data_IF_774021391111
#
_entry.id   IF_774021391111
#
_cell.length_a   1.000
_cell.length_b   1.000
_cell.length_c   1.000
_cell.angle_alpha   90.00
_cell.angle_beta   90.00
_cell.angle_gamma   90.00
#
_symmetry.space_group_name_H-M   'P 1'
#
loop_
_entity.id
_entity.type
_entity.pdbx_description
1 polymer ?
#
# COMPACT_ATOMS: atom_id res chain seq x y z
N UNK A 1 24.14 -24.71 -9.31
CA UNK A 1 24.12 -23.17 -9.50
C UNK A 1 22.94 -23.36 -9.19
N UNK A 2 21.39 -22.78 -8.60
CA UNK A 2 20.18 -22.73 -8.76
C UNK A 2 19.78 -22.05 -7.84
N UNK A 3 20.27 -21.11 -8.09
CA UNK A 3 19.92 -20.11 -6.60
C UNK A 3 19.99 -18.41 -7.23
N UNK A 4 19.64 -18.48 -8.39
CA UNK A 4 19.46 -16.70 -9.06
C UNK A 4 17.83 -16.42 -9.55
N UNK A 5 17.22 -18.08 -9.85
CA UNK A 5 15.19 -17.53 -10.63
C UNK A 5 14.65 -17.31 -9.36
N UNK A 6 14.66 -17.83 -7.91
CA UNK A 6 13.35 -17.54 -7.84
C UNK A 6 12.81 -16.21 -6.91
N UNK A 7 13.64 -14.96 -6.93
CA UNK A 7 13.79 -13.82 -6.38
C UNK A 7 12.89 -12.64 -7.26
N UNK A 8 12.39 -12.84 -8.19
CA UNK A 8 11.92 -12.13 -9.45
C UNK A 8 10.45 -11.74 -9.20
N UNK A 9 9.78 -12.78 -8.65
CA UNK A 9 8.55 -12.75 -8.54
C UNK A 9 7.71 -12.93 -7.45
N UNK A 10 8.41 -13.12 -6.51
CA UNK A 10 7.78 -13.32 -4.93
C UNK A 10 7.38 -12.03 -4.43
N UNK A 11 8.35 -10.79 -4.63
CA UNK A 11 7.92 -9.50 -3.97
C UNK A 11 6.60 -8.86 -4.98
N UNK A 12 6.51 -9.07 -5.91
CA UNK A 12 5.06 -8.87 -6.33
C UNK A 12 3.90 -9.32 -6.02
N UNK A 13 3.87 -10.47 -5.67
CA UNK A 13 2.43 -11.62 -5.14
C UNK A 13 2.69 -10.77 -3.52
N UNK A 14 3.77 -10.73 -2.64
CA UNK A 14 3.09 -10.18 -0.77
C UNK A 14 2.47 -8.95 -1.50
N UNK A 15 3.28 -7.99 -2.13
CA UNK A 15 2.43 -6.39 -2.07
C UNK A 15 1.21 -6.03 -2.62
N UNK A 16 0.90 -6.99 -4.24
CA UNK A 16 -0.47 -7.43 -4.17
C UNK A 16 -1.74 -7.58 -3.26
N UNK A 17 -1.37 -8.86 -2.27
CA UNK A 17 -1.93 -9.10 -1.36
C UNK A 17 -2.26 -8.09 -0.22
N UNK A 18 -1.27 -7.86 -0.17
CA UNK A 18 -1.36 -6.90 1.32
C UNK A 18 -2.50 -5.33 0.45
N UNK A 19 -2.35 -5.28 -0.91
CA UNK A 19 -2.83 -3.88 -1.35
C UNK A 19 -4.47 -4.58 -1.82
N UNK A 20 -4.79 -5.78 -2.01
CA UNK A 20 -5.94 -6.44 -2.25
C UNK A 20 -6.50 -6.49 -0.54
N UNK A 21 -5.83 -6.79 0.22
CA UNK A 21 -7.08 -7.04 1.57
C UNK A 21 -7.36 -5.48 2.03
N UNK A 22 -6.38 -4.29 1.85
CA UNK A 22 -6.31 -2.39 2.41
C UNK A 22 -7.48 -2.40 1.66
N UNK A 23 -8.32 -2.88 0.35
CA UNK A 23 -9.03 -2.63 -0.50
C UNK A 23 -10.62 -2.80 0.06
N UNK A 24 -10.25 -4.27 0.20
CA UNK A 24 -11.35 -5.23 1.06
C UNK A 24 -11.76 -4.56 2.32
N UNK A 25 -10.67 -4.69 3.35
CA UNK A 25 -11.31 -4.36 4.44
C UNK A 25 -12.05 -2.73 4.76
N UNK A 26 -10.47 -1.54 4.47
CA UNK A 26 -11.26 -0.10 4.25
C UNK A 26 -11.74 0.35 3.08
N UNK A 27 -12.53 -0.61 2.38
CA UNK A 27 -13.62 -0.34 1.54
C UNK A 27 -13.23 1.13 0.42
N UNK A 28 -12.07 0.88 -0.04
CA UNK A 28 -10.87 1.79 -0.21
C UNK A 28 -10.71 3.18 0.13
N UNK A 29 -10.93 3.13 1.43
CA UNK A 29 -10.51 4.41 2.31
C UNK A 29 -8.94 4.39 2.41
N UNK A 30 -8.86 4.07 1.97
CA UNK A 30 -7.09 3.39 2.39
C UNK A 30 -5.93 3.51 1.02
N UNK A 31 -5.01 4.18 1.37
CA UNK A 31 -4.11 4.68 0.23
C UNK A 31 -3.01 3.89 0.41
N UNK A 32 -2.36 3.43 -0.90
CA UNK A 32 -1.24 2.78 -1.00
C UNK A 32 0.03 3.35 -1.50
N UNK A 33 1.29 3.93 -1.93
CA UNK A 33 1.48 3.95 -3.08
C UNK A 33 3.34 3.44 -2.30
N UNK A 34 4.49 3.49 -3.69
CA UNK A 34 5.42 2.67 -4.06
C UNK A 34 6.35 3.66 -4.68
N UNK A 35 7.21 4.05 -4.13
CA UNK A 35 8.34 4.90 -4.30
C UNK A 35 9.97 4.48 -4.89
N UNK A 36 9.82 4.32 -5.96
CA UNK A 36 11.25 4.15 -6.37
C UNK A 36 12.34 4.90 -5.58
N UNK A 37 13.60 4.51 -5.10
CA UNK A 37 13.88 5.54 -4.36
C UNK A 37 15.74 5.17 -4.30
N UNK A 38 16.31 4.92 -6.24
CA UNK A 38 17.37 5.16 -6.71
C UNK A 38 18.26 5.72 -5.82
N UNK A 39 19.50 5.38 -5.55
CA UNK A 39 19.83 3.98 -5.65
C UNK A 39 19.64 2.87 -4.18
N UNK A 40 18.82 3.69 -3.26
CA UNK A 40 18.81 2.90 -2.00
C UNK A 40 17.52 2.43 -1.63
N UNK A 41 17.36 1.92 -3.19
CA UNK A 41 15.57 0.80 -2.76
C UNK A 41 14.54 1.55 -3.35
N UNK A 42 13.56 1.12 -2.54
CA UNK A 42 12.26 1.52 -2.52
C UNK A 42 11.56 1.99 -1.51
N UNK A 43 10.81 2.38 -1.13
CA UNK A 43 9.79 3.12 -0.06
C UNK A 43 8.58 2.94 -0.01
N UNK A 44 7.59 2.30 0.99
CA UNK A 44 6.29 1.65 0.85
C UNK A 44 5.79 2.35 1.76
N UNK A 45 4.55 3.53 1.00
CA UNK A 45 4.01 4.50 2.19
C UNK A 45 2.48 3.67 2.22
N UNK A 46 1.59 3.21 3.75
CA UNK A 46 0.35 2.70 3.56
C UNK A 46 -0.30 3.89 4.33
N UNK A 47 -1.08 4.69 4.04
CA UNK A 47 -2.10 4.97 5.31
C UNK A 47 -3.49 4.38 5.32
N UNK A 48 -3.76 3.93 6.44
CA UNK A 48 -4.99 3.67 7.20
C UNK A 48 -6.18 4.61 7.74
N UNK A 49 -7.32 4.85 7.26
CA UNK A 49 -7.80 6.28 7.96
C UNK A 49 -8.35 5.21 8.95
N UNK A 50 -8.11 6.11 10.15
CA UNK A 50 -8.82 5.12 11.74
C UNK A 50 -10.56 5.57 11.61
N UNK A 51 -11.35 4.46 12.08
CA UNK A 51 -12.84 4.90 12.45
C UNK A 51 -12.77 5.89 13.21
N UNK A 52 -13.67 7.01 13.29
CA UNK A 52 -13.77 7.88 13.92
C UNK A 52 -13.54 9.56 13.18
N UNK A 53 -12.91 9.46 12.55
CA UNK A 53 -12.57 10.54 11.59
C UNK A 53 -13.65 11.08 10.70
N UNK A 54 -14.78 10.97 11.06
CA UNK A 54 -15.99 12.12 10.17
C UNK A 54 -15.28 13.12 9.43
N UNK A 55 -14.80 13.17 7.92
CA UNK A 55 -14.60 14.10 6.90
C UNK A 55 -15.90 14.83 7.30
N UNK A 56 -16.35 15.59 8.44
CA UNK A 56 -16.91 17.03 8.34
C UNK A 56 -16.69 17.77 7.39
N UNK A 57 -16.94 17.69 6.00
CA UNK A 57 -17.03 18.34 5.11
C UNK A 57 -17.41 19.75 5.87
N UNK A 58 -16.03 20.60 5.49
CA UNK A 58 -16.46 22.39 5.68
C UNK A 58 -17.70 22.84 5.11
N UNK A 59 -18.85 22.87 5.83
CA UNK A 59 -20.29 23.58 5.64
C UNK A 59 -20.01 25.05 6.03
N UNK A 60 -18.67 25.45 5.87
CA UNK A 60 -19.24 27.18 6.54
C UNK A 60 -20.85 27.72 6.10
N UNK A 61 -21.39 28.11 6.89
CA UNK A 61 -22.76 29.01 6.78
C UNK A 61 -22.22 30.12 6.40
#
# INVERSE_FOLDING_TARGET
VLSELETEDSSGIGLINIMTRLRLYYRGKSKFSIENNQPHGFRVVLTINVEGETDEGIDRG
#
